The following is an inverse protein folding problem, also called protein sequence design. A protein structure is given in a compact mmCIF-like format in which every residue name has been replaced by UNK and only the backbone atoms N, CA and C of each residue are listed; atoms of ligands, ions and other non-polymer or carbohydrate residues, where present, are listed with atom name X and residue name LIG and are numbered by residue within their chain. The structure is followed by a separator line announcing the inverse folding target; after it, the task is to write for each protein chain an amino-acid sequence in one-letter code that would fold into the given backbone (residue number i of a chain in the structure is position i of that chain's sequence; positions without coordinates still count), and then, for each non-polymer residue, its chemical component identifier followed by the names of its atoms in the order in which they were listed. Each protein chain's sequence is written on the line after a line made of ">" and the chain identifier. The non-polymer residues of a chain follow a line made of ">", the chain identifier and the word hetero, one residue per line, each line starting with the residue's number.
data_IF_637869095515
#
_entry.id   IF_637869095515
#
_cell.length_a   1.000
_cell.length_b   1.000
_cell.length_c   1.000
_cell.angle_alpha   90.00
_cell.angle_beta   90.00
_cell.angle_gamma   90.00
#
_symmetry.space_group_name_H-M   'P 1'
#
loop_
_entity.id
_entity.type
_entity.pdbx_description
1 polymer ?
#
# COMPACT_ATOMS: atom_id res chain seq x y z
N UNK A 1 -33.87 -37.16 -4.81
CA UNK A 1 -33.02 -38.32 -4.90
C UNK A 1 -32.08 -38.02 -6.35
N UNK A 2 -31.19 -37.67 -6.41
CA UNK A 2 -30.13 -38.39 -7.56
C UNK A 2 -28.88 -38.30 -6.86
N UNK A 3 -27.97 -39.41 -6.40
CA UNK A 3 -26.78 -39.90 -6.37
C UNK A 3 -25.95 -39.08 -7.28
N UNK A 4 -24.94 -38.81 -7.23
CA UNK A 4 -23.44 -38.88 -8.29
C UNK A 4 -22.04 -38.90 -7.13
N UNK A 5 -21.75 -40.33 -7.63
CA UNK A 5 -20.43 -41.11 -7.47
C UNK A 5 -19.28 -39.95 -7.18
N UNK A 6 -18.46 -40.47 -6.35
CA UNK A 6 -17.31 -40.61 -6.15
C UNK A 6 -16.33 -41.34 -7.68
N UNK A 7 -15.65 -41.02 -8.10
CA UNK A 7 -14.78 -41.91 -8.05
C UNK A 7 -13.43 -41.40 -8.53
N UNK A 8 -12.54 -42.69 -7.18
CA UNK A 8 -11.08 -42.45 -6.92
C UNK A 8 -10.42 -42.74 -7.55
N UNK A 9 -9.40 -42.23 -8.20
CA UNK A 9 -7.88 -43.04 -9.07
C UNK A 9 -6.71 -42.68 -8.78
N UNK A 10 -5.95 -43.72 -8.06
CA UNK A 10 -5.16 -44.28 -7.40
C UNK A 10 -3.72 -43.61 -8.21
N UNK A 11 -2.48 -43.73 -7.60
CA UNK A 11 -1.29 -43.47 -7.92
C UNK A 11 -0.40 -44.46 -8.19
N UNK A 12 0.39 -44.89 -9.52
CA UNK A 12 1.21 -45.38 -9.53
C UNK A 12 2.71 -44.72 -9.62
N UNK A 13 3.54 -45.08 -8.60
CA UNK A 13 5.30 -44.59 -8.79
C UNK A 13 5.89 -45.69 -9.48
N UNK A 14 6.52 -44.76 -10.07
CA UNK A 14 8.35 -45.68 -10.56
C UNK A 14 9.35 -45.13 -9.99
N UNK A 15 10.08 -45.54 -9.23
CA UNK A 15 11.73 -45.51 -9.19
C UNK A 15 12.49 -46.05 -10.31
N UNK A 16 13.69 -45.15 -10.86
CA UNK A 16 14.75 -45.94 -11.52
C UNK A 16 15.88 -45.11 -10.96
N UNK A 17 16.67 -46.17 -10.40
CA UNK A 17 17.97 -45.56 -10.02
C UNK A 17 19.52 -46.32 -10.78
N UNK A 18 19.71 -45.69 -11.32
CA UNK A 18 21.27 -46.00 -12.07
C UNK A 18 22.51 -45.25 -11.46
N UNK A 19 23.34 -45.70 -11.01
CA UNK A 19 24.78 -45.48 -10.80
C UNK A 19 26.08 -46.04 -11.45
N UNK A 20 26.90 -45.35 -11.31
CA UNK A 20 28.32 -45.69 -11.92
C UNK A 20 29.07 -44.54 -12.82
N UNK A 21 30.15 -44.16 -12.67
CA UNK A 21 31.02 -44.72 -12.05
C UNK A 21 32.38 -44.12 -12.03
N UNK A 22 33.12 -43.75 -10.95
CA UNK A 22 34.53 -42.85 -10.94
C UNK A 22 35.79 -43.62 -12.35
N UNK A 23 36.19 -42.74 -12.40
CA UNK A 23 37.83 -42.56 -13.36
C UNK A 23 38.65 -41.39 -12.65
N UNK A 24 40.02 -42.08 -12.30
CA UNK A 24 41.19 -40.78 -12.28
C UNK A 24 41.72 -41.16 -13.43
N UNK A 25 42.71 -40.49 -13.55
CA UNK A 25 43.75 -40.69 -14.20
C UNK A 25 44.72 -39.10 -14.50
N UNK A 26 45.77 -39.40 -14.56
CA UNK A 26 47.06 -38.38 -14.07
C UNK A 26 47.71 -38.23 -15.23
N UNK A 27 48.28 -36.65 -14.74
CA UNK A 27 49.56 -36.50 -15.41
C UNK A 27 50.12 -36.14 -17.29
N UNK A 28 50.63 -34.99 -17.49
CA UNK A 28 51.58 -34.68 -18.26
C UNK A 28 51.73 -33.41 -18.57
N UNK A 29 52.94 -32.80 -18.45
CA UNK A 29 53.22 -31.27 -18.80
C UNK A 29 53.57 -31.42 -20.24
N UNK A 30 53.79 -30.11 -20.59
CA UNK A 30 54.63 -29.58 -21.59
C UNK A 30 54.23 -28.32 -21.98
N UNK A 31 55.06 -27.31 -21.61
CA UNK A 31 55.25 -25.65 -21.52
C UNK A 31 55.48 -25.61 -22.99
N UNK A 32 54.00 -24.36 -23.23
CA UNK A 32 54.23 -23.79 -24.78
C UNK A 32 53.73 -22.45 -24.23
N UNK A 33 54.78 -21.40 -24.55
CA UNK A 33 54.45 -20.48 -24.49
C UNK A 33 53.42 -19.39 -25.72
N UNK A 34 52.74 -19.16 -25.25
CA UNK A 34 52.08 -18.09 -26.10
C UNK A 34 51.15 -16.82 -25.79
N UNK A 35 51.85 -15.95 -26.28
CA UNK A 35 51.75 -14.42 -25.89
C UNK A 35 49.76 -14.28 -26.01
N UNK A 36 49.17 -13.82 -24.88
CA UNK A 36 48.31 -13.76 -24.82
C UNK A 36 47.87 -12.03 -24.80
N UNK A 37 47.29 -11.53 -25.36
CA UNK A 37 46.81 -10.23 -25.83
C UNK A 37 45.64 -9.97 -24.80
N UNK A 38 46.25 -9.30 -24.03
CA UNK A 38 44.86 -8.67 -22.97
C UNK A 38 43.24 -8.47 -23.67
N UNK A 39 42.65 -9.29 -24.04
CA UNK A 39 41.49 -9.10 -23.98
C UNK A 39 40.37 -8.16 -23.17
N UNK A 40 40.64 -7.04 -23.31
CA UNK A 40 39.80 -5.76 -22.69
C UNK A 40 38.50 -6.70 -22.33
N UNK A 41 38.49 -6.87 -21.16
CA UNK A 41 37.26 -7.14 -20.42
C UNK A 41 36.41 -5.59 -19.93
N UNK A 42 35.49 -5.76 -21.14
CA UNK A 42 34.10 -4.83 -20.90
C UNK A 42 33.94 -5.25 -19.62
N UNK A 43 33.46 -4.43 -18.48
CA UNK A 43 33.12 -4.29 -17.77
C UNK A 43 31.21 -3.39 -18.14
N UNK A 44 30.53 -4.71 -18.24
CA UNK A 44 29.54 -3.95 -18.40
C UNK A 44 28.90 -3.21 -17.03
N UNK A 45 29.56 -2.09 -17.13
CA UNK A 45 28.56 -1.08 -16.15
C UNK A 45 27.34 -1.26 -16.30
N UNK A 46 26.22 -2.00 -15.60
CA UNK A 46 24.81 -1.73 -16.14
C UNK A 46 24.53 -0.26 -15.77
N UNK A 47 24.55 0.78 -16.70
CA UNK A 47 24.26 1.80 -16.62
C UNK A 47 23.05 2.51 -15.71
N UNK A 48 23.13 2.63 -14.42
CA UNK A 48 21.88 3.28 -13.53
C UNK A 48 20.89 3.57 -14.71
N UNK A 49 19.83 3.29 -14.65
CA UNK A 49 19.34 4.06 -15.39
C UNK A 49 18.13 5.39 -15.15
N UNK A 50 18.44 6.41 -15.81
CA UNK A 50 18.41 7.78 -15.75
C UNK A 50 16.78 7.79 -15.21
N UNK A 51 16.51 8.44 -14.23
CA UNK A 51 15.25 8.66 -13.59
C UNK A 51 14.41 9.98 -13.78
N UNK A 52 15.10 10.24 -14.97
CA UNK A 52 14.67 11.79 -15.73
C UNK A 52 13.68 11.80 -16.35
N UNK A 53 12.95 12.83 -15.81
CA UNK A 53 11.62 13.24 -17.05
C UNK A 53 11.68 12.47 -18.85
N UNK A 54 12.69 12.86 -19.57
CA UNK A 54 13.10 12.45 -20.17
C UNK A 54 13.24 11.17 -20.67
N UNK A 55 14.10 10.76 -19.64
CA UNK A 55 14.47 8.84 -20.08
C UNK A 55 13.48 7.56 -19.59
N UNK A 56 12.46 8.44 -19.13
CA UNK A 56 11.14 7.87 -18.38
C UNK A 56 9.92 7.57 -19.59
N UNK A 57 10.03 8.29 -20.57
CA UNK A 57 8.94 8.84 -21.44
C UNK A 57 8.83 7.40 -22.25
N UNK A 58 8.87 6.35 -22.18
CA UNK A 58 8.23 5.21 -22.61
C UNK A 58 7.95 4.38 -21.35
N UNK A 59 7.71 5.01 -20.24
CA UNK A 59 7.31 4.24 -18.93
C UNK A 59 6.35 4.77 -18.58
N UNK A 60 5.78 5.97 -19.35
CA UNK A 60 4.46 6.32 -19.10
C UNK A 60 3.27 6.63 -19.83
N UNK A 61 2.05 6.37 -18.90
CA UNK A 61 0.81 5.96 -19.06
C UNK A 61 0.29 7.12 -20.79
N UNK A 62 0.28 8.62 -20.40
CA UNK A 62 0.62 9.71 -21.38
C UNK A 62 1.71 10.34 -21.39
N UNK A 63 2.20 10.51 -23.00
CA UNK A 63 3.32 11.19 -23.19
C UNK A 63 3.38 12.34 -22.89
N UNK A 64 4.19 12.82 -22.28
CA UNK A 64 4.72 14.19 -21.46
C UNK A 64 4.25 14.34 -20.20
N UNK A 65 3.11 13.65 -19.47
CA UNK A 65 2.53 13.86 -18.98
C UNK A 65 2.92 12.49 -18.01
N UNK A 66 3.01 13.00 -16.60
CA UNK A 66 2.55 11.99 -15.55
C UNK A 66 1.23 12.16 -15.04
N UNK A 67 0.67 10.68 -15.10
CA UNK A 67 -0.62 10.67 -14.83
C UNK A 67 -1.10 10.26 -13.57
N UNK A 68 -1.28 10.67 -12.28
CA UNK A 68 -1.35 10.37 -11.30
C UNK A 68 -3.16 9.91 -11.01
N UNK A 69 -3.24 8.23 -9.84
CA UNK A 69 -4.77 8.32 -9.77
C UNK A 69 -5.80 8.40 -8.30
N UNK A 70 -6.28 8.93 -7.96
CA UNK A 70 -6.86 9.05 -6.79
C UNK A 70 -8.41 8.56 -6.72
N UNK A 71 -8.74 8.15 -5.97
CA UNK A 71 -10.45 8.03 -5.76
C UNK A 71 -11.07 9.28 -5.83
N UNK A 72 -12.36 9.13 -5.69
CA UNK A 72 -13.27 10.11 -5.50
C UNK A 72 -14.99 9.99 -4.88
N UNK A 73 -15.26 10.71 -3.86
CA UNK A 73 -14.26 12.36 -3.33
C UNK A 73 -13.35 11.49 -2.51
N UNK A 74 -12.10 12.83 -2.89
CA UNK A 74 -11.09 12.44 -1.68
C UNK A 74 -11.07 13.41 -0.47
N UNK A 75 -10.51 13.15 0.77
CA UNK A 75 -10.24 13.68 2.29
C UNK A 75 -9.22 14.01 2.76
N UNK A 76 -9.66 15.05 3.08
CA UNK A 76 -8.57 15.64 4.59
C UNK A 76 -8.34 14.50 5.13
N UNK A 77 -6.85 14.52 6.24
CA UNK A 77 -5.75 15.01 5.55
C UNK A 77 -4.63 14.57 4.65
N UNK A 78 -5.56 13.81 3.48
CA UNK A 78 -4.81 13.37 2.56
C UNK A 78 -5.05 14.37 1.45
N UNK A 79 -5.93 14.99 0.96
CA UNK A 79 -6.13 15.65 0.04
C UNK A 79 -7.13 17.27 0.79
N UNK A 80 -6.93 18.31 -0.20
CA UNK A 80 -7.97 19.41 0.74
C UNK A 80 -9.11 19.31 -0.41
N UNK A 81 -10.07 20.24 -0.04
CA UNK A 81 -11.05 20.62 -0.62
C UNK A 81 -11.40 19.40 -2.05
N UNK A 82 -11.56 18.43 -1.66
CA UNK A 82 -11.98 17.40 -2.77
C UNK A 82 -11.00 17.34 -4.15
N UNK A 83 -9.69 18.37 -3.77
CA UNK A 83 -9.07 18.63 -5.45
C UNK A 83 -7.62 18.63 -5.01
N UNK A 84 -7.44 16.94 -5.48
CA UNK A 84 -5.74 16.63 -5.82
C UNK A 84 -4.99 17.36 -7.00
N UNK A 85 -5.61 17.88 -7.58
CA UNK A 85 -4.72 18.92 -8.76
C UNK A 85 -3.99 20.17 -7.75
N UNK A 86 -4.24 20.39 -6.42
CA UNK A 86 -3.67 21.54 -5.59
C UNK A 86 -2.46 21.72 -4.59
N UNK A 87 -2.28 20.52 -4.77
CA UNK A 87 -0.86 20.24 -4.39
C UNK A 87 -0.70 20.29 -2.79
N UNK A 88 -2.79 20.22 -2.13
CA UNK A 88 -2.61 20.33 -0.50
C UNK A 88 -3.55 19.28 0.11
N UNK A 89 -2.69 18.60 1.18
CA UNK A 89 -3.02 17.76 1.85
C UNK A 89 -1.51 16.31 1.12
N UNK A 90 -1.80 15.17 2.54
CA UNK A 90 -0.29 14.74 2.12
C UNK A 90 0.13 14.20 1.64
N UNK A 91 -1.19 13.71 0.72
CA UNK A 91 -0.77 12.41 -0.48
C UNK A 91 -1.06 13.22 -1.62
N UNK A 92 -1.61 14.50 -1.88
CA UNK A 92 -1.14 15.39 -3.01
C UNK A 92 0.01 16.25 -3.15
N UNK A 93 0.66 16.37 -1.55
CA UNK A 93 1.63 17.45 -1.97
C UNK A 93 2.88 16.08 -2.08
N UNK A 94 2.99 14.65 -1.61
CA UNK A 94 3.86 13.40 -2.06
C UNK A 94 3.86 13.41 -3.35
N UNK A 95 2.80 13.26 -3.96
CA UNK A 95 2.41 12.94 -5.49
C UNK A 95 3.19 14.03 -6.28
N UNK A 96 2.89 15.40 -5.80
CA UNK A 96 3.84 16.39 -6.33
C UNK A 96 5.34 16.49 -6.13
N UNK A 97 5.82 15.83 -4.94
CA UNK A 97 7.18 15.96 -4.61
C UNK A 97 7.62 14.98 -5.67
N UNK A 98 6.90 13.96 -5.81
CA UNK A 98 8.00 12.35 -6.42
C UNK A 98 7.60 12.92 -8.02
N UNK A 99 6.63 13.73 -8.00
CA UNK A 99 6.67 14.39 -9.92
C UNK A 99 8.16 15.24 -10.19
N UNK A 100 8.30 16.51 -8.81
CA UNK A 100 9.57 17.10 -9.26
C UNK A 100 10.73 16.18 -8.78
N UNK A 101 10.72 15.29 -8.20
CA UNK A 101 12.05 14.37 -8.20
C UNK A 101 12.40 13.94 -9.70
N UNK A 102 11.22 13.65 -10.30
CA UNK A 102 11.26 12.80 -12.07
C UNK A 102 11.72 13.90 -12.97
N UNK A 103 11.14 14.89 -12.36
CA UNK A 103 11.91 16.05 -13.20
C UNK A 103 10.50 16.75 -14.13
N UNK A 104 9.54 16.50 -13.28
CA UNK A 104 7.94 16.92 -14.31
C UNK A 104 7.55 18.20 -13.03
N UNK A 105 7.08 19.29 -14.05
CA UNK A 105 6.63 20.45 -13.42
C UNK A 105 4.73 20.42 -13.63
N UNK A 106 4.39 20.82 -12.29
CA UNK A 106 3.36 20.59 -11.63
C UNK A 106 2.39 20.64 -13.15
N UNK A 107 2.31 21.61 -14.24
CA UNK A 107 1.44 21.78 -15.10
C UNK A 107 1.46 20.36 -16.37
N UNK A 108 2.64 19.76 -15.72
CA UNK A 108 2.62 18.11 -16.26
C UNK A 108 1.97 16.71 -15.97
N UNK A 109 1.41 17.47 -14.48
CA UNK A 109 0.91 16.00 -13.78
C UNK A 109 -0.52 16.20 -13.68
N UNK A 110 -1.03 14.93 -14.53
CA UNK A 110 -2.68 14.62 -14.43
C UNK A 110 -3.29 14.03 -13.07
N UNK A 111 -4.48 13.98 -13.18
CA UNK A 111 -5.17 13.43 -12.36
C UNK A 111 -6.02 12.77 -12.64
N UNK A 112 -6.24 11.38 -12.78
CA UNK A 112 -7.14 10.31 -13.19
C UNK A 112 -8.13 9.68 -11.96
N UNK A 113 -9.32 9.74 -11.87
CA UNK A 113 -10.52 8.52 -11.27
C UNK A 113 -9.98 7.60 -11.00
N UNK A 114 -9.91 6.71 -9.94
CA UNK A 114 -9.53 5.68 -10.04
C UNK A 114 -10.63 4.86 -9.13
N UNK A 115 -11.24 4.00 -8.90
CA UNK A 115 -12.34 3.54 -6.99
C UNK A 115 -11.29 3.05 -7.05
N UNK A 116 -11.46 3.03 -5.37
CA UNK A 116 -10.39 2.51 -4.15
C UNK A 116 -10.11 0.76 -4.55
N UNK A 117 -11.14 0.27 -4.71
CA UNK A 117 -11.21 -1.53 -4.97
C UNK A 117 -10.57 -1.95 -6.62
N UNK A 118 -11.00 -0.75 -7.49
CA UNK A 118 -10.38 -1.24 -8.98
C UNK A 118 -8.68 -0.67 -8.81
N UNK A 119 -8.43 -0.03 -7.83
CA UNK A 119 -7.04 0.45 -8.41
C UNK A 119 -5.99 -0.81 -7.80
N UNK A 120 -6.63 -1.86 -6.97
CA UNK A 120 -5.59 -2.97 -7.00
C UNK A 120 -6.22 -4.55 -7.45
N UNK A 121 -7.38 -4.18 -8.52
CA UNK A 121 -7.88 -4.82 -9.27
C UNK A 121 -6.26 -5.43 -10.58
N UNK A 122 -6.38 -6.88 -11.02
CA UNK A 122 -5.70 -7.06 -11.91
C UNK A 122 -5.74 -6.20 -13.28
N UNK A 123 -4.73 -6.31 -14.01
CA UNK A 123 -4.97 -5.80 -15.59
C UNK A 123 -4.15 -4.53 -15.59
N UNK A 124 -4.60 -3.89 -16.85
CA UNK A 124 -4.11 -2.88 -17.35
C UNK A 124 -4.46 -1.56 -16.54
N UNK A 125 -3.56 -0.61 -16.29
CA UNK A 125 -4.20 0.72 -15.48
C UNK A 125 -3.99 2.07 -16.61
N UNK A 126 -5.21 2.67 -16.36
CA UNK A 126 -5.13 4.20 -17.04
C UNK A 126 -4.34 4.88 -16.53
N UNK A 127 -3.05 4.75 -15.31
CA UNK A 127 -2.23 5.96 -14.83
C UNK A 127 -0.75 5.30 -15.12
N UNK A 128 0.30 6.41 -14.38
CA UNK A 128 1.53 6.22 -14.25
C UNK A 128 1.53 5.33 -12.19
N UNK A 129 0.76 5.89 -11.94
CA UNK A 129 0.92 5.48 -10.10
C UNK A 129 -0.56 6.06 -9.78
N UNK A 130 -0.72 5.21 -8.67
CA UNK A 130 -1.97 5.85 -7.53
C UNK A 130 -1.97 5.87 -6.20
N UNK A 131 -2.01 6.94 -6.02
CA UNK A 131 -2.31 7.38 -4.47
C UNK A 131 -3.48 8.01 -3.66
N UNK A 132 -3.43 6.97 -2.71
CA UNK A 132 -5.08 6.95 -2.20
C UNK A 132 -5.19 6.00 -1.19
N UNK A 133 -4.04 6.36 0.02
CA UNK A 133 -4.19 6.07 1.33
C UNK A 133 -3.64 3.75 1.48
N UNK A 134 -3.40 3.60 -0.11
CA UNK A 134 -3.18 2.04 -0.64
C UNK A 134 -2.26 1.18 0.34
N UNK A 135 -3.27 0.82 1.52
CA UNK A 135 -1.77 -0.26 2.11
C UNK A 135 -1.12 -1.75 1.21
N UNK A 136 -0.21 -1.48 1.39
CA UNK A 136 0.77 -2.52 0.89
C UNK A 136 0.01 -3.98 1.90
N UNK A 137 -0.50 -5.14 0.92
CA UNK A 137 -0.25 -6.47 1.38
C UNK A 137 0.33 -7.55 -0.15
N UNK A 138 0.69 -8.60 0.60
CA UNK A 138 1.10 -9.81 0.28
C UNK A 138 -0.22 -10.02 -1.26
N UNK A 139 -1.31 -9.91 -0.76
CA UNK A 139 -2.36 -10.58 -1.90
C UNK A 139 -2.76 -9.32 -2.54
N UNK A 140 -3.05 -7.96 -2.98
CA UNK A 140 -2.54 -6.84 -3.59
C UNK A 140 -1.47 -6.81 -4.32
N UNK A 141 -0.47 -6.90 -3.98
CA UNK A 141 1.06 -7.47 -4.84
C UNK A 141 1.01 -9.00 -6.08
N UNK A 142 0.30 -9.47 -5.50
CA UNK A 142 0.02 -10.92 -6.77
C UNK A 142 -0.55 -9.95 -8.09
N UNK A 143 -1.67 -8.96 -7.95
CA UNK A 143 -2.20 -8.27 -8.97
C UNK A 143 -1.47 -7.17 -9.68
N UNK A 144 -0.49 -6.26 -8.70
CA UNK A 144 -0.10 -5.38 -9.02
C UNK A 144 1.25 -4.82 -8.26
N UNK A 145 2.08 -3.96 -8.57
CA UNK A 145 3.32 -3.64 -7.94
C UNK A 145 3.48 -2.38 -6.93
N UNK A 146 3.57 -2.32 -5.78
CA UNK A 146 3.67 -1.51 -5.12
C UNK A 146 5.36 -0.81 -4.88
N UNK A 147 5.54 0.80 -4.44
CA UNK A 147 6.94 1.19 -4.37
C UNK A 147 7.04 0.86 -3.22
N UNK A 148 8.53 1.67 -2.59
CA UNK A 148 8.71 1.33 -1.16
C UNK A 148 7.63 2.32 -0.61
N UNK A 149 7.56 2.91 0.78
CA UNK A 149 6.81 3.21 1.84
C UNK A 149 6.68 4.56 1.79
N UNK A 150 5.36 5.45 1.73
CA UNK A 150 5.95 6.34 1.65
C UNK A 150 4.80 7.23 3.01
N UNK A 151 4.53 6.13 4.01
CA UNK A 151 3.76 6.04 5.30
C UNK A 151 3.46 5.06 5.77
N UNK A 152 3.90 4.98 6.93
CA UNK A 152 3.59 4.27 8.40
C UNK A 152 2.30 4.15 8.82
N UNK A 153 1.40 3.13 8.59
CA UNK A 153 0.21 3.24 8.72
C UNK A 153 -0.04 2.54 10.57
N UNK A 154 -1.00 3.38 11.47
CA UNK A 154 -1.24 2.52 12.88
C UNK A 154 -3.08 3.01 12.65
N UNK A 155 -3.86 1.75 13.32
CA UNK A 155 -4.62 1.51 13.16
C UNK A 155 -5.45 2.59 14.46
N UNK A 156 -6.49 2.93 14.06
CA UNK A 156 -7.32 4.29 15.26
C UNK A 156 -8.84 3.51 15.26
N UNK A 157 -9.25 3.49 16.55
CA UNK A 157 -11.17 2.80 16.97
C UNK A 157 -11.58 4.98 17.23
N UNK A 158 -12.38 4.65 16.40
CA UNK A 158 -13.26 5.70 16.50
C UNK A 158 -14.60 5.37 16.83
N UNK A 159 -15.20 6.55 17.85
CA UNK A 159 -16.45 6.07 18.56
C UNK A 159 -17.30 7.37 18.56
N UNK A 160 -18.89 7.16 18.71
CA UNK A 160 -19.16 8.28 19.34
C UNK A 160 -19.08 8.25 20.70
N UNK A 161 -18.89 10.02 21.51
CA UNK A 161 -18.48 9.89 22.79
C UNK A 161 -19.65 9.41 23.75
N UNK A 162 -20.60 9.36 23.69
CA UNK A 162 -21.72 8.97 24.04
C UNK A 162 -22.35 6.82 23.76
N UNK A 163 -21.01 6.79 23.17
CA UNK A 163 -21.03 5.39 23.64
C UNK A 163 -20.21 4.21 24.35
N UNK A 164 -20.51 3.28 24.95
CA UNK A 164 -19.90 3.07 26.04
C UNK A 164 -18.53 2.54 25.91
N UNK A 165 -18.23 1.89 24.73
CA UNK A 165 -17.36 1.73 24.26
C UNK A 165 -15.74 2.30 24.24
N UNK A 166 -16.09 3.79 24.47
CA UNK A 166 -15.05 4.93 24.69
C UNK A 166 -13.78 4.97 26.04
N UNK A 167 -14.68 3.64 26.83
CA UNK A 167 -13.74 3.39 27.83
C UNK A 167 -13.61 1.95 28.09
N UNK A 168 -13.56 1.60 26.76
CA UNK A 168 -12.81 -0.03 26.48
C UNK A 168 -11.18 0.38 25.89
N UNK A 169 -10.48 -0.44 26.18
CA UNK A 169 -8.88 -0.52 25.68
C UNK A 169 -8.09 -1.65 25.82
N UNK A 170 -8.51 -2.86 25.79
CA UNK A 170 -8.54 -4.16 25.52
C UNK A 170 -9.10 -4.80 24.41
N UNK A 171 -8.31 -5.55 23.49
CA UNK A 171 -9.71 -6.23 22.31
C UNK A 171 -10.60 -7.15 22.70
N UNK A 172 -10.46 -7.80 24.38
CA UNK A 172 -11.25 -8.82 24.55
C UNK A 172 -12.79 -8.31 25.07
N UNK A 173 -12.31 -6.36 25.41
CA UNK A 173 -13.58 -5.32 25.77
C UNK A 173 -14.21 -4.90 24.76
N UNK A 174 -13.64 -5.04 23.15
CA UNK A 174 -14.36 -4.67 21.94
C UNK A 174 -15.09 -5.74 21.22
N UNK A 175 -14.76 -7.02 21.94
CA UNK A 175 -15.90 -8.33 21.05
C UNK A 175 -17.57 -7.88 21.14
N UNK A 176 -17.79 -7.06 22.39
CA UNK A 176 -19.58 -7.20 22.04
C UNK A 176 -19.66 -5.98 21.56
N UNK A 177 -18.92 -5.22 20.47
CA UNK A 177 -19.45 -4.22 19.96
C UNK A 177 -20.05 -4.85 18.67
N UNK A 178 -20.75 -3.78 18.14
CA UNK A 178 -20.93 -4.03 16.71
C UNK A 178 -19.82 -2.66 15.58
N UNK A 179 -19.00 -2.98 14.84
CA UNK A 179 -18.19 -2.61 13.97
C UNK A 179 -18.34 -2.15 12.67
N UNK A 180 -18.38 -1.58 12.00
CA UNK A 180 -18.26 -1.24 10.54
C UNK A 180 -17.18 -0.94 9.62
N UNK A 181 -17.37 -0.95 8.62
CA UNK A 181 -15.94 -0.72 7.55
C UNK A 181 -16.15 -0.98 6.15
N UNK A 182 -15.54 -0.37 5.26
CA UNK A 182 -15.55 -0.16 4.05
C UNK A 182 -15.00 -1.78 3.46
N UNK A 183 -15.77 -2.09 2.14
CA UNK A 183 -15.11 -3.35 1.86
C UNK A 183 -14.00 -3.30 1.35
N UNK A 184 -13.18 -4.35 1.37
CA UNK A 184 -11.77 -4.34 0.68
C UNK A 184 -10.37 -3.49 1.21
N UNK A 185 -10.86 -2.84 2.68
CA UNK A 185 -10.02 -1.95 3.39
C UNK A 185 -9.06 -3.03 4.30
N UNK A 186 -7.92 -2.75 4.81
CA UNK A 186 -6.71 -3.28 5.39
C UNK A 186 -7.52 -3.05 7.24
N UNK A 187 -8.06 -1.59 7.26
CA UNK A 187 -9.15 -1.59 8.46
C UNK A 187 -10.26 -2.64 8.80
N UNK A 188 -10.83 -2.88 7.99
CA UNK A 188 -11.93 -4.14 8.20
C UNK A 188 -10.94 -5.51 8.70
N UNK A 189 -10.42 -5.81 7.83
CA UNK A 189 -9.31 -7.04 8.11
C UNK A 189 -8.68 -6.91 9.36
N UNK A 190 -8.49 -5.82 10.17
CA UNK A 190 -7.92 -5.77 11.00
C UNK A 190 -8.68 -5.85 12.16
N UNK A 191 -10.62 -5.44 11.65
CA UNK A 191 -11.43 -5.89 12.77
C UNK A 191 -11.87 -7.57 12.78
N UNK A 192 -11.46 -7.91 11.35
CA UNK A 192 -11.53 -9.59 11.81
C UNK A 192 -10.76 -10.19 12.33
N UNK A 193 -9.47 -10.12 12.47
CA UNK A 193 -8.07 -10.97 12.73
C UNK A 193 -7.68 -10.07 13.67
N UNK A 194 -7.42 -9.22 14.29
CA UNK A 194 -7.08 -8.32 15.70
C UNK A 194 -8.61 -8.56 17.02
N UNK A 195 -9.03 -7.40 16.39
CA UNK A 195 -10.68 -7.35 17.15
C UNK A 195 -11.37 -8.38 17.46
N UNK A 196 -11.48 -9.28 16.37
CA UNK A 196 -12.61 -10.23 16.22
C UNK A 196 -13.91 -10.44 17.12
N UNK A 197 -14.22 -9.41 16.53
CA UNK A 197 -15.87 -8.77 17.41
C UNK A 197 -17.00 -10.16 17.14
N UNK A 198 -17.68 -10.96 18.13
CA UNK A 198 -18.87 -11.75 18.37
C UNK A 198 -19.97 -11.53 16.86
N UNK A 199 -20.16 -10.16 16.94
CA UNK A 199 -20.97 -10.20 15.49
C UNK A 199 -20.07 -9.83 14.23
N UNK A 200 -20.23 -10.78 13.27
CA UNK A 200 -20.02 -9.85 12.08
C UNK A 200 -19.84 -8.55 12.07
N UNK A 201 -19.07 -7.65 11.44
CA UNK A 201 -18.58 -6.40 10.81
C UNK A 201 -19.69 -6.06 10.09
N UNK A 202 -20.47 -4.82 9.76
CA UNK A 202 -21.25 -4.59 9.08
C UNK A 202 -20.25 -3.66 7.86
N UNK A 203 -20.72 -4.00 6.53
CA UNK A 203 -19.59 -4.09 5.51
C UNK A 203 -20.49 -2.44 4.74
N UNK A 204 -19.66 -1.74 4.35
CA UNK A 204 -20.05 -0.24 3.59
C UNK A 204 -19.36 -0.48 2.23
N UNK A 205 -19.87 0.57 0.91
CA UNK A 205 -19.22 0.87 -0.34
C UNK A 205 -18.23 1.71 0.25
N UNK A 206 -18.50 2.94 1.00
CA UNK A 206 -17.38 4.09 1.40
C UNK A 206 -17.49 4.07 2.58
N UNK A 207 -16.17 4.72 2.84
CA UNK A 207 -16.01 5.73 4.35
C UNK A 207 -17.15 6.44 4.52
N UNK A 208 -17.84 6.98 3.57
CA UNK A 208 -19.02 7.96 4.03
C UNK A 208 -19.99 7.28 4.52
N UNK A 209 -20.53 5.71 3.73
CA UNK A 209 -21.83 5.33 4.80
C UNK A 209 -20.99 4.47 5.74
N UNK A 210 -19.74 4.18 6.37
CA UNK A 210 -19.45 4.07 7.56
C UNK A 210 -19.57 4.94 8.48
N UNK A 211 -19.15 6.56 7.89
CA UNK A 211 -19.77 7.20 9.01
C UNK A 211 -20.61 7.89 9.24
N UNK A 212 -21.79 7.74 8.32
CA UNK A 212 -23.36 7.95 8.39
C UNK A 212 -23.82 6.69 9.43
N UNK A 213 -23.27 5.42 9.42
CA UNK A 213 -23.59 4.49 9.82
C UNK A 213 -23.10 4.20 11.75
N UNK A 214 -22.14 5.08 11.79
CA UNK A 214 -21.56 5.20 13.30
C UNK A 214 -22.56 6.81 13.88
N UNK A 215 -23.12 7.87 12.71
CA UNK A 215 -23.67 8.88 13.11
C UNK A 215 -25.08 8.68 13.52
N UNK A 216 -25.92 7.12 13.32
CA UNK A 216 -26.94 6.86 12.79
C UNK A 216 -27.32 5.82 14.14
N UNK A 217 -25.86 5.63 14.64
CA UNK A 217 -25.80 4.51 15.86
C UNK A 217 -26.00 2.70 14.99
N UNK A 218 -26.00 2.67 13.99
CA UNK A 218 -26.09 1.38 13.37
C UNK A 218 -24.60 0.36 13.64
N UNK A 219 -23.81 1.14 13.93
CA UNK A 219 -22.24 0.81 14.31
C UNK A 219 -21.80 1.42 15.73
N UNK A 220 -21.06 0.88 16.39
CA UNK A 220 -20.87 1.40 17.87
C UNK A 220 -19.83 1.85 17.56
N UNK A 221 -18.65 1.62 16.63
CA UNK A 221 -17.16 1.89 16.40
C UNK A 221 -16.95 1.26 14.65
N UNK A 222 -16.08 2.24 13.72
CA UNK A 222 -15.30 1.71 13.41
C UNK A 222 -13.70 1.81 13.17
N UNK A 223 -12.78 1.66 12.46
CA UNK A 223 -11.06 1.46 12.66
C UNK A 223 -11.27 1.91 11.55
N UNK A 224 -9.60 2.79 11.42
CA UNK A 224 -9.61 3.52 10.33
C UNK A 224 -7.75 3.74 10.43
N UNK A 225 -7.25 4.28 9.62
CA UNK A 225 -5.60 4.94 10.34
C UNK A 225 -6.06 6.56 10.79
N UNK A 226 -4.93 5.96 11.92
CA UNK A 226 -4.70 6.68 12.72
C UNK A 226 -5.05 8.61 12.41
N UNK A 227 -4.19 9.34 11.39
CA UNK A 227 -4.85 10.58 10.66
C UNK A 227 -5.99 10.51 9.90
N UNK A 228 -7.01 9.57 9.57
CA UNK A 228 -8.41 9.47 8.97
C UNK A 228 -9.37 9.61 10.49
N UNK A 229 -8.73 8.54 11.27
CA UNK A 229 -9.54 8.62 12.87
C UNK A 229 -9.45 10.11 13.15
N UNK A 230 -8.64 10.93 13.17
CA UNK A 230 -7.94 12.20 13.94
C UNK A 230 -9.30 13.04 13.22
N UNK A 231 -9.13 13.06 12.09
CA UNK A 231 -9.82 14.14 11.43
C UNK A 231 -10.97 13.61 11.42
N UNK A 232 -11.68 12.91 11.30
CA UNK A 232 -13.43 12.32 11.68
C UNK A 232 -13.39 12.55 12.93
N UNK A 233 -12.68 12.43 14.26
CA UNK A 233 -13.28 12.63 15.07
C UNK A 233 -13.50 14.06 15.41
N UNK A 234 -12.35 14.85 14.90
CA UNK A 234 -11.96 16.22 15.09
C UNK A 234 -12.88 17.31 14.44
N UNK A 235 -13.39 16.60 13.30
CA UNK A 235 -13.98 18.24 12.08
C UNK A 235 -15.16 17.61 11.27
N UNK A 236 -15.19 15.78 11.38
CA UNK A 236 -16.19 15.06 10.54
C UNK A 236 -17.84 15.30 10.85
N UNK A 237 -17.33 14.67 12.35
CA UNK A 237 -18.75 13.44 13.10
C UNK A 237 -18.74 14.97 14.65
N UNK A 238 -19.18 15.53 15.26
CA UNK A 238 -19.38 16.40 16.30
C UNK A 238 -20.04 15.41 16.91
N UNK A 239 -19.51 15.34 18.24
CA UNK A 239 -19.16 14.31 18.96
C UNK A 239 -19.02 13.27 19.25
N UNK A 240 -17.73 12.87 18.01
CA UNK A 240 -17.47 11.29 18.65
C UNK A 240 -15.92 11.69 18.75
N UNK A 241 -14.93 10.98 18.86
CA UNK A 241 -13.79 10.70 19.51
C UNK A 241 -13.01 9.29 18.86
N UNK A 242 -11.49 10.06 18.90
CA UNK A 242 -10.44 8.71 18.37
C UNK A 242 -10.46 7.80 19.94
N UNK A 243 -10.79 6.96 20.31
CA UNK A 243 -10.90 6.50 21.29
C UNK A 243 -9.59 5.91 22.07
N UNK A 244 -8.75 5.19 20.86
CA UNK A 244 -7.46 4.92 21.29
C UNK A 244 -6.63 4.42 19.56
N UNK A 245 -5.38 3.92 19.75
CA UNK A 245 -4.86 3.55 18.25
C UNK A 245 -4.38 2.10 19.10
N UNK A 246 -4.02 1.62 17.74
CA UNK A 246 -3.85 -0.23 17.76
C UNK A 246 -2.00 0.61 17.59
N UNK A 247 -1.07 -0.62 18.18
CA UNK A 247 -0.12 -0.87 18.01
C UNK A 247 0.27 -1.11 16.52
N UNK A 248 1.50 -0.49 15.92
CA UNK A 248 2.03 -0.89 14.34
C UNK A 248 1.65 -2.32 14.30
N UNK A 249 1.31 -2.68 13.14
CA UNK A 249 1.64 -4.27 12.78
C UNK A 249 2.79 -3.88 11.67
N UNK A 250 3.36 -2.99 11.35
CA UNK A 250 4.26 -3.21 10.23
C UNK A 250 3.36 -2.71 9.32
N UNK A 251 1.80 -1.89 8.73
CA UNK A 251 1.25 -1.46 7.69
C UNK A 251 2.16 -0.24 7.23
N UNK A 252 1.87 0.13 5.97
CA UNK A 252 2.85 1.28 5.71
C UNK A 252 1.65 1.14 4.11
N UNK A 253 1.82 2.74 3.19
CA UNK A 253 1.19 3.02 2.27
C UNK A 253 2.23 3.02 1.41
N UNK A 254 2.19 2.25 0.13
CA UNK A 254 2.95 2.47 -0.96
C UNK A 254 2.15 3.24 -2.24
N UNK A 255 2.65 3.85 -2.92
CA UNK A 255 2.02 4.02 -4.41
C UNK A 255 1.74 2.46 -5.53
N UNK A 256 1.07 2.72 -6.33
CA UNK A 256 0.31 1.49 -6.33
C UNK A 256 0.42 1.46 -8.25
N UNK A 257 1.10 0.50 -8.72
CA UNK A 257 1.49 0.72 -10.67
C UNK A 257 0.72 -0.76 -11.40
N UNK A 258 0.44 -0.48 -12.33
CA UNK A 258 0.63 -1.86 -12.71
C UNK A 258 1.16 -2.60 -12.51
N UNK A 259 1.00 -4.26 -12.71
CA UNK A 259 1.75 -4.87 -12.63
C UNK A 259 3.21 -5.14 -13.48
N UNK A 260 4.37 -4.61 -12.79
CA UNK A 260 5.54 -5.18 -13.15
C UNK A 260 6.00 -4.03 -14.48
N UNK A 261 5.43 -2.31 -13.90
CA UNK A 261 5.49 -1.57 -14.58
C UNK A 261 7.13 -1.40 -13.74
N UNK A 262 7.78 -0.94 -14.72
CA UNK A 262 9.53 -0.63 -14.24
C UNK A 262 9.47 1.08 -13.63
N UNK A 263 8.81 1.62 -14.02
CA UNK A 263 8.45 3.20 -13.76
C UNK A 263 8.77 3.03 -12.25
N UNK A 264 8.49 2.18 -11.19
CA UNK A 264 8.82 2.13 -9.52
C UNK A 264 10.06 2.36 -9.22
N UNK A 265 10.73 2.17 -9.88
CA UNK A 265 11.93 1.86 -9.64
C UNK A 265 12.71 3.09 -9.69
N UNK A 266 11.84 3.75 -10.52
CA UNK A 266 12.60 4.94 -10.20
C UNK A 266 11.80 6.27 -9.29
N UNK A 267 10.48 5.99 -9.67
CA UNK A 267 9.98 6.37 -7.74
C UNK A 267 10.54 5.87 -6.65
N UNK A 268 10.89 4.52 -6.50
CA UNK A 268 11.45 4.60 -5.11
C UNK A 268 13.00 5.23 -5.27
N UNK A 269 13.27 5.35 -5.81
CA UNK A 269 14.65 6.67 -6.09
C UNK A 269 14.05 8.39 -5.63
N UNK A 270 13.42 8.72 -6.21
CA UNK A 270 12.61 9.37 -5.81
C UNK A 270 11.82 9.78 -4.33
N UNK A 271 10.95 8.69 -3.61
CA UNK A 271 10.78 8.45 -2.50
C UNK A 271 12.39 8.28 -1.24
N UNK A 272 13.00 8.06 -1.60
CA UNK A 272 13.96 7.41 -1.19
C UNK A 272 15.13 9.46 -0.96
N UNK A 273 14.71 9.63 -2.28
CA UNK A 273 15.80 11.21 -1.96
C UNK A 273 14.86 11.80 -0.54
N UNK A 274 13.14 11.62 -1.21
CA UNK A 274 12.36 12.89 -0.23
C UNK A 274 12.25 12.43 1.28
N UNK A 275 12.61 11.44 1.82
CA UNK A 275 13.07 10.41 3.05
C UNK A 275 14.33 10.87 3.54
N UNK A 276 15.20 11.01 2.17
CA UNK A 276 16.73 11.09 3.56
C UNK A 276 17.10 12.83 3.41
N UNK A 277 15.86 13.36 2.34
CA UNK A 277 16.10 15.01 2.74
C UNK A 277 15.51 15.85 3.88
N UNK A 278 14.61 14.61 4.36
CA UNK A 278 13.20 15.22 5.73
C UNK A 278 12.00 15.96 4.86
N UNK A 279 11.98 15.98 3.61
CA UNK A 279 10.73 16.29 3.11
C UNK A 279 9.53 15.73 3.10
N UNK A 280 9.77 14.11 3.39
CA UNK A 280 8.55 13.33 3.63
C UNK A 280 7.99 13.69 5.53
N UNK A 281 9.14 13.68 6.22
CA UNK A 281 8.42 14.00 7.67
C UNK A 281 8.59 15.51 7.37
N UNK A 282 8.51 16.38 6.86
CA UNK A 282 8.08 17.87 6.70
C UNK A 282 6.43 17.63 6.46
N UNK A 283 6.34 17.23 5.24
CA UNK A 283 4.57 16.91 4.99
C UNK A 283 3.93 16.74 5.77
N UNK A 284 4.30 14.91 6.62
CA UNK A 284 3.69 14.17 7.58
C UNK A 284 3.62 15.44 8.99
N UNK A 285 4.39 16.17 9.38
CA UNK A 285 4.41 17.32 10.24
C UNK A 285 3.11 18.10 9.89
N UNK A 286 3.70 18.67 8.53
CA UNK A 286 2.41 19.81 7.83
C UNK A 286 1.10 19.38 8.21
N UNK A 287 0.80 18.13 7.62
CA UNK A 287 -0.03 17.94 7.28
C UNK A 287 -1.06 16.83 8.29
N UNK A 288 -0.35 15.69 8.71
CA UNK A 288 -0.72 14.56 9.51
C UNK A 288 -0.28 14.81 10.84
N UNK A 289 -1.32 16.03 11.81
CA UNK A 289 -0.97 16.16 13.19
C UNK A 289 -0.87 14.56 13.96
N UNK A 290 -0.09 13.93 14.32
CA UNK A 290 -0.51 13.07 14.98
C UNK A 290 -0.55 13.32 16.84
N UNK A 291 -1.99 12.50 17.32
CA UNK A 291 -2.22 13.10 18.50
C UNK A 291 -1.51 12.37 19.58
N UNK A 292 -0.46 12.88 20.30
CA UNK A 292 0.58 12.20 21.27
C UNK A 292 -0.27 11.37 22.74
N UNK A 293 -1.98 11.75 22.97
CA UNK A 293 -2.23 11.79 24.38
C UNK A 293 -3.34 10.56 24.04
N UNK A 294 -3.36 10.00 22.74
CA UNK A 294 -4.49 8.86 23.23
C UNK A 294 -4.34 7.47 23.03
N UNK A 295 -5.26 6.74 24.08
CA UNK A 295 -4.14 5.17 24.77
C UNK A 295 -3.63 4.83 23.01
N UNK A 296 -2.92 3.61 23.71
CA UNK A 296 -2.90 2.78 22.94
C UNK A 296 -3.43 1.18 23.40
N UNK A 297 -4.37 0.67 22.91
CA UNK A 297 -5.06 -0.65 22.90
C UNK A 297 -3.30 -2.00 23.09
N UNK A 298 -3.25 -2.41 23.92
CA UNK A 298 -2.68 -3.21 24.23
C UNK A 298 -3.40 -4.38 23.78
N UNK A 299 -2.84 -5.38 22.83
CA UNK A 299 -3.25 -7.08 22.79
C UNK A 299 -3.44 -7.65 24.15
#
# INVERSE_FOLDING_TARGET
>A
MRQITVAAMTAIAMLAASAGLAGCASESSSSSSVSATPAGGGSSSSAAASCSNSAIQSQLYAKGMLTVATDKPVYPPWFVNNKPTNGQGYESAVAYAVAAQLGFKPSQVTWAYEPFDSSYAPGPKKFNFDINEISYSAARAQAVTFSDSYYDVQQALVALKSSPIVTKHSPADLKTYVFGDQVGTTSLQFINSQIQPTQTPKVFETLNDVKQALQTKQIAALVTDTPTAQFISSSEIPGSVMVAQFPSTGEHYGLLFAKGNPLVTCVNKALATLKSNGTLAQLTTKYLKIYTSVPTIKP
#
